data_IF_104923099246
#
_entry.id   IF_104923099246
#
_cell.length_a   1.000
_cell.length_b   1.000
_cell.length_c   1.000
_cell.angle_alpha   90.00
_cell.angle_beta   90.00
_cell.angle_gamma   90.00
#
_symmetry.space_group_name_H-M   'P 1'
#
loop_
_entity.id
_entity.type
_entity.pdbx_description
1 polymer ?
#
# COMPACT_ATOMS: atom_id res chain seq x y z
N UNK A 1 5.01 7.91 -25.15
CA UNK A 1 5.49 9.03 -24.32
C UNK A 1 5.10 10.61 -24.29
N UNK A 2 3.91 10.58 -23.35
CA UNK A 2 3.14 11.74 -23.16
C UNK A 2 3.88 12.59 -22.39
N UNK A 3 4.22 13.96 -22.40
CA UNK A 3 4.66 14.77 -20.91
C UNK A 3 4.07 14.90 -19.94
N UNK A 4 4.30 14.61 -18.70
CA UNK A 4 3.20 15.30 -17.93
C UNK A 4 3.02 16.84 -17.91
N UNK A 5 1.70 16.87 -17.36
CA UNK A 5 1.62 18.61 -17.72
C UNK A 5 2.47 19.45 -16.90
N UNK A 6 3.17 20.27 -16.53
CA UNK A 6 3.46 21.36 -15.68
C UNK A 6 2.67 22.56 -15.81
N UNK A 7 2.10 22.68 -14.02
CA UNK A 7 1.24 23.61 -13.72
C UNK A 7 2.00 24.57 -13.00
N UNK A 8 2.40 25.61 -13.57
CA UNK A 8 2.94 27.14 -12.97
C UNK A 8 1.68 27.61 -12.55
N UNK A 9 1.62 28.04 -11.64
CA UNK A 9 0.17 29.41 -11.73
C UNK A 9 -0.84 29.27 -11.70
N UNK A 10 -1.58 29.77 -10.53
CA UNK A 10 -3.04 30.63 -10.80
C UNK A 10 -3.59 30.75 -9.45
N UNK A 11 -3.41 31.85 -8.82
CA UNK A 11 -3.73 32.47 -7.69
C UNK A 11 -5.14 33.35 -8.18
N UNK A 12 -6.35 33.20 -8.27
CA UNK A 12 -7.13 34.16 -7.76
C UNK A 12 -8.59 33.94 -6.83
N UNK A 13 -8.68 34.38 -5.72
CA UNK A 13 -9.41 34.32 -4.75
C UNK A 13 -10.93 34.40 -5.61
N UNK A 14 -11.87 34.04 -5.10
CA UNK A 14 -13.58 34.05 -5.77
C UNK A 14 -14.01 34.15 -4.28
N UNK A 15 -15.07 34.82 -4.31
CA UNK A 15 -15.71 35.75 -3.27
C UNK A 15 -16.73 34.25 -2.72
N UNK A 16 -17.06 34.15 -1.44
CA UNK A 16 -18.05 33.52 -1.11
C UNK A 16 -19.29 33.74 -1.43
N UNK A 17 -20.91 33.18 -1.86
CA UNK A 17 -21.76 33.58 -1.67
C UNK A 17 -22.85 32.42 -1.23
N UNK A 18 -23.05 32.67 0.27
CA UNK A 18 -24.06 31.75 0.59
C UNK A 18 -25.38 31.66 0.53
N UNK A 19 -26.03 31.07 -0.52
CA UNK A 19 -27.71 31.30 -0.51
C UNK A 19 -28.03 29.41 0.22
N UNK A 20 -28.75 29.64 1.76
CA UNK A 20 -29.21 28.90 2.64
C UNK A 20 -30.65 28.51 2.42
N UNK A 21 -31.29 27.74 1.26
CA UNK A 21 -32.25 27.32 1.10
C UNK A 21 -32.88 26.21 2.11
N UNK A 22 -33.32 26.63 3.32
CA UNK A 22 -34.08 25.82 4.10
C UNK A 22 -35.45 25.19 3.70
N UNK A 23 -35.64 24.24 3.09
CA UNK A 23 -36.60 23.49 3.09
C UNK A 23 -36.86 22.28 3.62
N UNK A 24 -37.92 22.62 4.58
CA UNK A 24 -38.68 21.74 5.90
C UNK A 24 -39.65 20.77 4.93
N UNK A 25 -39.62 19.28 4.73
CA UNK A 25 -39.67 18.24 4.51
C UNK A 25 -41.14 17.57 5.63
N UNK A 26 -42.00 17.41 6.18
CA UNK A 26 -42.12 16.83 7.21
C UNK A 26 -42.30 15.17 7.08
N UNK A 27 -41.71 14.51 8.68
CA UNK A 27 -41.63 13.32 8.76
C UNK A 27 -42.51 12.45 8.78
N UNK A 28 -42.59 11.52 8.00
CA UNK A 28 -43.72 10.64 7.90
C UNK A 28 -43.53 9.27 8.79
N UNK A 29 -43.85 8.63 9.62
CA UNK A 29 -43.50 7.49 10.48
C UNK A 29 -44.16 6.33 9.93
N UNK A 30 -43.03 5.44 8.93
CA UNK A 30 -44.36 4.07 8.46
C UNK A 30 -43.60 2.79 9.43
N UNK A 31 -44.43 2.70 9.96
CA UNK A 31 -44.03 1.31 10.46
C UNK A 31 -44.25 0.51 9.99
N UNK A 32 -43.29 -0.73 9.21
CA UNK A 32 -43.40 -1.68 8.48
C UNK A 32 -42.34 -2.56 9.19
N UNK A 33 -43.15 -4.30 9.94
CA UNK A 33 -42.55 -5.01 10.73
C UNK A 33 -41.36 -5.86 10.64
N UNK A 34 -40.92 -6.35 11.57
CA UNK A 34 -39.79 -7.63 11.73
C UNK A 34 -39.87 -8.57 10.95
N UNK A 35 -38.42 -9.54 10.42
CA UNK A 35 -38.36 -10.93 10.55
C UNK A 35 -39.59 -11.68 9.36
N UNK A 36 -38.92 -11.59 8.12
CA UNK A 36 -39.02 -12.94 7.88
C UNK A 36 -37.24 -13.41 7.56
N UNK A 37 -37.43 -15.18 7.95
CA UNK A 37 -35.61 -15.51 8.29
C UNK A 37 -35.19 -16.62 7.08
N UNK A 38 -35.08 -16.01 6.07
CA UNK A 38 -34.64 -16.61 4.68
C UNK A 38 -33.82 -18.05 5.32
N UNK A 39 -34.47 -18.67 4.66
CA UNK A 39 -34.36 -20.27 4.79
C UNK A 39 -33.00 -20.49 3.88
N UNK A 40 -31.99 -21.05 4.75
CA UNK A 40 -30.79 -21.95 4.19
C UNK A 40 -30.99 -22.88 3.32
N UNK A 41 -30.60 -22.04 1.73
CA UNK A 41 -30.12 -23.36 0.56
C UNK A 41 -29.66 -24.21 1.01
N UNK A 42 -29.34 -24.94 0.26
CA UNK A 42 -28.06 -26.34 0.27
C UNK A 42 -26.88 -25.82 -0.02
N UNK A 43 -25.82 -25.87 0.81
CA UNK A 43 -24.77 -26.22 0.26
C UNK A 43 -24.40 -26.79 -1.17
N UNK A 44 -24.52 -26.21 -1.94
CA UNK A 44 -23.87 -26.89 -3.42
C UNK A 44 -22.32 -26.50 -2.84
N UNK A 45 -21.71 -27.78 -3.14
CA UNK A 45 -19.81 -27.87 -3.29
C UNK A 45 -19.58 -26.73 -4.40
N UNK A 46 -19.32 -25.77 -3.58
CA UNK A 46 -17.83 -24.98 -4.68
C UNK A 46 -17.03 -25.85 -4.84
N UNK A 47 -16.66 -25.84 -5.38
CA UNK A 47 -15.19 -26.42 -5.95
C UNK A 47 -14.17 -25.78 -6.37
N UNK A 48 -13.88 -25.03 -5.64
CA UNK A 48 -12.39 -23.61 -5.51
C UNK A 48 -11.62 -23.79 -6.69
N UNK A 49 -11.77 -23.31 -8.00
CA UNK A 49 -10.65 -23.58 -8.61
C UNK A 49 -9.44 -23.37 -7.80
N UNK A 50 -8.67 -24.27 -8.45
CA UNK A 50 -7.46 -24.78 -7.88
C UNK A 50 -6.51 -23.37 -7.52
N UNK A 51 -5.52 -23.27 -6.32
CA UNK A 51 -5.00 -22.22 -5.97
C UNK A 51 -3.83 -21.93 -7.30
N UNK A 52 -3.70 -21.12 -8.29
CA UNK A 52 -2.88 -21.03 -8.79
C UNK A 52 -2.10 -20.11 -8.60
N UNK A 53 -0.25 -20.12 -8.05
CA UNK A 53 0.59 -19.67 -7.89
C UNK A 53 1.06 -18.51 -7.95
N UNK A 54 1.41 -17.28 -7.38
CA UNK A 54 2.62 -16.39 -7.05
C UNK A 54 3.30 -15.47 -7.89
N UNK A 55 3.93 -14.29 -7.29
CA UNK A 55 4.87 -13.68 -7.15
C UNK A 55 4.49 -12.52 -6.84
N UNK A 56 5.90 -11.55 -5.68
CA UNK A 56 6.14 -10.67 -5.23
C UNK A 56 5.79 -9.22 -6.28
N UNK A 57 6.04 -8.30 -5.77
CA UNK A 57 6.35 -7.04 -6.62
C UNK A 57 7.51 -7.86 -7.42
N UNK A 58 7.36 -8.25 -8.87
CA UNK A 58 8.39 -8.90 -9.60
C UNK A 58 8.34 -8.64 -10.44
N UNK A 59 9.76 -8.54 -11.25
CA UNK A 59 10.15 -8.50 -12.98
C UNK A 59 8.58 -9.45 -13.51
N UNK A 60 8.27 -8.76 -14.66
CA UNK A 60 8.18 -9.49 -15.92
C UNK A 60 8.35 -10.92 -16.38
N UNK A 61 7.26 -11.90 -16.00
CA UNK A 61 8.40 -13.42 -16.55
C UNK A 61 9.34 -14.14 -15.40
N UNK A 62 9.40 -13.49 -14.11
CA UNK A 62 10.21 -14.04 -13.18
C UNK A 62 9.45 -15.45 -12.37
N UNK A 63 10.13 -16.28 -11.92
CA UNK A 63 9.38 -17.29 -11.05
C UNK A 63 9.52 -16.99 -9.59
N UNK A 64 9.26 -16.62 -8.69
CA UNK A 64 8.98 -16.42 -7.04
C UNK A 64 8.18 -17.65 -6.76
N UNK A 65 8.51 -18.09 -5.29
CA UNK A 65 7.35 -19.08 -4.32
C UNK A 65 6.66 -18.44 -4.01
N UNK A 66 6.45 -17.09 -3.30
CA UNK A 66 4.84 -16.70 -3.49
C UNK A 66 5.25 -15.16 -3.14
N UNK A 67 3.78 -14.44 -3.33
CA UNK A 67 4.27 -12.94 -2.91
C UNK A 67 4.20 -13.14 -1.76
N UNK A 68 4.92 -12.00 -1.03
CA UNK A 68 4.70 -11.92 0.36
C UNK A 68 3.36 -11.39 1.17
N UNK A 69 2.37 -10.16 0.35
CA UNK A 69 1.57 -9.28 0.64
C UNK A 69 0.49 -10.16 -0.50
N UNK A 70 0.46 -10.61 -0.86
CA UNK A 70 -1.00 -11.54 -1.64
C UNK A 70 -1.77 -12.66 -0.64
N UNK A 71 -2.41 -12.33 -0.64
CA UNK A 71 -3.08 -12.81 0.71
C UNK A 71 -4.45 -13.77 0.15
N UNK A 72 -4.61 -15.26 1.11
CA UNK A 72 -5.51 -16.07 0.32
C UNK A 72 -6.65 -15.57 0.84
N UNK A 73 -8.00 -15.90 0.01
CA UNK A 73 -9.48 -15.10 0.35
C UNK A 73 -9.30 -15.75 2.27
N UNK A 74 -9.12 -16.67 2.61
CA UNK A 74 -8.65 -16.71 4.10
C UNK A 74 -8.32 -15.49 5.06
N UNK A 75 -7.10 -15.57 4.30
CA UNK A 75 -6.33 -14.05 4.71
C UNK A 75 -6.88 -13.14 5.02
N UNK A 76 -7.08 -12.09 3.73
CA UNK A 76 -8.22 -11.82 3.44
C UNK A 76 -9.08 -11.05 4.46
N UNK A 77 -10.11 -12.06 4.05
CA UNK A 77 -11.51 -12.15 5.18
C UNK A 77 -10.77 -12.30 6.72
N UNK A 78 -9.83 -12.59 7.02
CA UNK A 78 -8.89 -13.02 8.65
C UNK A 78 -8.83 -11.21 9.27
N UNK A 79 -8.07 -10.49 7.78
CA UNK A 79 -7.68 -9.08 8.06
C UNK A 79 -8.71 -8.04 8.27
N UNK A 80 -9.48 -8.23 7.63
CA UNK A 80 -11.09 -7.72 7.48
C UNK A 80 -12.29 -7.69 8.95
N UNK A 81 -11.53 -8.97 9.43
CA UNK A 81 -12.03 -8.82 10.04
C UNK A 81 -11.23 -8.48 11.68
N UNK A 82 -10.07 -8.77 11.25
CA UNK A 82 -9.39 -7.75 12.55
C UNK A 82 -9.05 -6.34 12.50
N UNK A 83 -9.69 -6.12 11.29
CA UNK A 83 -9.75 -4.67 11.09
C UNK A 83 -10.83 -3.92 11.93
N UNK A 84 -11.53 -4.42 11.71
CA UNK A 84 -13.14 -4.21 12.23
C UNK A 84 -13.51 -4.56 13.64
N UNK A 85 -12.51 -5.43 14.03
CA UNK A 85 -12.26 -5.50 15.43
C UNK A 85 -11.67 -4.07 16.04
N UNK A 86 -10.33 -4.19 15.44
CA UNK A 86 -9.09 -2.90 15.88
C UNK A 86 -10.13 -1.50 16.07
N UNK A 87 -10.95 -1.26 15.16
CA UNK A 87 -11.79 -0.26 14.93
C UNK A 87 -12.65 -0.09 16.10
N UNK A 88 -13.38 -1.50 16.44
CA UNK A 88 -14.31 -0.99 17.55
C UNK A 88 -14.12 -0.87 18.81
N UNK A 89 -12.82 -1.75 18.83
CA UNK A 89 -11.81 -1.46 20.22
C UNK A 89 -11.39 0.46 20.63
N UNK A 90 -11.05 0.71 19.68
CA UNK A 90 -10.64 1.87 19.62
C UNK A 90 -11.47 3.02 19.68
N UNK A 91 -13.25 2.53 18.95
CA UNK A 91 -14.31 3.41 18.92
C UNK A 91 -14.52 3.41 20.68
N UNK A 92 -14.53 2.31 21.28
CA UNK A 92 -15.19 1.87 22.80
C UNK A 92 -13.95 3.20 23.87
N UNK A 93 -13.08 3.08 23.12
CA UNK A 93 -12.39 3.57 23.69
C UNK A 93 -12.32 5.51 23.72
N UNK A 94 -12.70 5.57 22.72
CA UNK A 94 -13.04 7.33 22.34
C UNK A 94 -14.36 7.68 22.93
N UNK A 95 -15.34 6.72 23.57
CA UNK A 95 -16.80 7.56 23.61
C UNK A 95 -16.78 8.78 24.61
N UNK A 96 -15.51 9.86 24.57
CA UNK A 96 -15.73 10.77 24.81
C UNK A 96 -14.83 11.72 24.43
N UNK A 97 -14.61 11.95 23.06
CA UNK A 97 -13.51 12.46 21.83
C UNK A 97 -14.08 12.48 20.87
N UNK A 98 -14.71 13.90 20.48
CA UNK A 98 -15.26 13.76 19.16
C UNK A 98 -14.37 13.71 17.89
N UNK A 99 -14.99 13.60 16.65
CA UNK A 99 -14.79 13.08 15.05
C UNK A 99 -13.54 13.90 15.19
N UNK A 100 -11.83 13.78 15.48
CA UNK A 100 -10.97 14.51 14.82
C UNK A 100 -11.28 14.41 13.32
N UNK A 101 -11.05 15.91 12.44
CA UNK A 101 -11.09 16.26 11.14
C UNK A 101 -9.57 15.69 10.85
N UNK A 102 -9.58 14.85 9.22
CA UNK A 102 -8.35 14.60 8.71
C UNK A 102 -7.07 14.99 9.12
N UNK A 103 -6.50 14.54 10.55
CA UNK A 103 -5.37 14.97 10.67
C UNK A 103 -4.08 14.74 9.67
N UNK A 104 -3.45 15.25 9.69
CA UNK A 104 -1.96 15.18 8.25
C UNK A 104 -1.05 14.12 9.20
N UNK A 105 -0.66 12.94 9.02
CA UNK A 105 -0.06 12.25 9.53
C UNK A 105 1.90 12.44 9.05
N UNK A 106 2.44 12.82 9.63
CA UNK A 106 3.91 12.89 9.43
C UNK A 106 4.89 11.37 9.86
N UNK A 107 4.84 10.29 9.07
CA UNK A 107 5.87 9.73 9.26
C UNK A 107 7.15 9.51 9.44
N UNK A 108 7.68 9.16 10.93
CA UNK A 108 8.99 9.57 11.00
C UNK A 108 9.57 7.92 9.82
N UNK A 109 10.63 8.15 9.47
CA UNK A 109 11.40 7.15 8.68
C UNK A 109 13.32 6.99 8.61
N UNK A 110 12.94 5.63 8.83
CA UNK A 110 14.55 4.93 9.62
C UNK A 110 15.23 4.23 8.21
N UNK A 111 16.14 4.52 7.53
CA UNK A 111 16.42 3.85 6.54
C UNK A 111 17.60 2.80 6.85
N UNK A 112 17.80 1.84 6.50
CA UNK A 112 18.78 0.75 6.73
C UNK A 112 19.32 -0.05 5.76
N UNK A 113 20.38 0.35 5.26
CA UNK A 113 21.27 0.22 4.36
C UNK A 113 21.95 -0.96 4.30
N UNK A 114 21.48 -2.26 3.29
CA UNK A 114 22.24 -3.51 3.69
C UNK A 114 23.67 -3.96 2.67
N UNK A 115 24.53 -4.03 3.16
CA UNK A 115 25.78 -4.15 2.08
C UNK A 115 26.39 -5.40 2.59
N UNK A 116 27.42 -5.94 1.46
CA UNK A 116 27.96 -6.63 1.29
C UNK A 116 29.31 -5.66 1.93
N UNK A 117 29.65 -4.69 1.37
CA UNK A 117 30.76 -4.35 1.02
C UNK A 117 30.74 -2.35 1.01
N UNK A 118 31.92 -1.70 1.15
CA UNK A 118 31.95 -0.90 0.92
C UNK A 118 31.59 -0.04 -0.73
N UNK A 119 31.37 -1.16 -1.38
CA UNK A 119 31.30 -0.19 -2.77
C UNK A 119 29.95 -0.15 -3.28
N UNK A 120 29.60 0.57 -4.16
CA UNK A 120 28.17 0.73 -5.14
C UNK A 120 27.64 -0.90 -5.46
N UNK A 121 29.01 -2.30 -5.86
CA UNK A 121 28.12 -3.08 -6.07
C UNK A 121 27.93 -4.15 -5.21
N UNK A 122 28.44 -3.99 -4.02
CA UNK A 122 28.24 -4.54 -2.66
C UNK A 122 27.17 -3.91 -1.88
N UNK A 123 26.28 -2.68 -2.45
CA UNK A 123 25.36 -2.14 -2.21
C UNK A 123 25.52 -0.39 -1.31
N UNK A 124 26.64 -0.53 -1.51
CA UNK A 124 26.55 0.86 -0.71
C UNK A 124 26.23 1.73 -1.79
N UNK A 125 25.14 2.78 -1.70
CA UNK A 125 24.36 3.56 -2.44
C UNK A 125 24.95 4.89 -2.03
N UNK A 126 24.99 5.70 -2.76
CA UNK A 126 25.18 7.89 -2.36
C UNK A 126 23.22 8.04 -1.44
N UNK A 127 23.42 8.87 -0.54
CA UNK A 127 22.38 9.27 0.19
C UNK A 127 21.25 10.15 -0.75
N UNK A 128 21.80 10.48 -1.84
CA UNK A 128 21.14 11.02 -2.85
C UNK A 128 20.10 10.37 -3.57
N UNK A 129 20.02 9.09 -3.53
CA UNK A 129 19.03 7.88 -3.58
C UNK A 129 18.12 7.97 -3.06
N UNK A 130 18.26 7.95 -1.39
CA UNK A 130 17.81 7.35 -0.60
C UNK A 130 16.65 8.95 0.00
N UNK A 131 17.35 10.00 -0.72
CA UNK A 131 16.15 11.28 -0.14
C UNK A 131 15.58 11.61 -1.47
N UNK A 132 15.82 11.21 -2.80
CA UNK A 132 14.94 10.97 -3.96
C UNK A 132 13.80 10.12 -3.68
N UNK A 133 14.27 9.04 -2.93
CA UNK A 133 13.06 8.10 -2.57
C UNK A 133 12.23 8.50 -1.76
N UNK A 134 12.58 9.22 -0.45
CA UNK A 134 11.32 9.90 0.04
C UNK A 134 10.76 11.08 -0.49
N UNK A 135 11.35 11.42 -1.20
CA UNK A 135 10.93 13.01 -2.07
C UNK A 135 9.63 12.10 -3.25
N UNK A 136 10.19 11.05 -3.59
CA UNK A 136 8.95 10.14 -4.47
C UNK A 136 7.63 9.86 -3.54
N UNK A 137 8.03 9.29 -2.38
CA UNK A 137 7.16 8.70 -1.25
C UNK A 137 6.09 9.48 -1.00
N UNK A 138 6.37 11.26 -0.81
CA UNK A 138 6.04 12.66 -0.52
C UNK A 138 4.93 12.67 -1.88
N UNK A 139 5.50 13.09 -3.13
CA UNK A 139 4.95 13.32 -4.15
C UNK A 139 3.61 12.37 -4.65
N UNK A 140 3.89 10.77 -4.22
CA UNK A 140 2.88 9.98 -4.51
C UNK A 140 1.66 10.38 -3.62
N UNK A 141 2.41 10.05 -2.06
CA UNK A 141 0.89 10.10 -1.28
C UNK A 141 0.31 11.69 -1.11
N UNK A 142 0.76 12.87 -1.41
CA UNK A 142 0.11 14.07 -1.75
C UNK A 142 -0.82 14.29 -2.75
N UNK A 143 -0.36 12.92 -3.93
CA UNK A 143 -1.70 12.96 -5.07
C UNK A 143 -0.91 14.15 -6.12
N UNK A 144 0.68 14.47 -5.54
CA UNK A 144 1.33 15.06 -6.65
C UNK A 144 1.21 14.55 -8.06
N UNK A 145 1.34 13.38 -8.18
CA UNK A 145 1.70 12.64 -9.59
C UNK A 145 0.45 11.78 -10.06
N UNK A 146 -1.05 12.58 -9.73
CA UNK A 146 -2.22 12.50 -10.14
C UNK A 146 -3.25 11.93 -10.02
N UNK A 147 -2.70 11.55 -8.69
CA UNK A 147 -3.90 10.69 -7.77
C UNK A 147 -4.43 11.45 -6.89
N UNK A 148 -5.63 10.70 -5.79
CA UNK A 148 -5.54 11.39 -4.87
C UNK A 148 -4.67 11.76 -3.71
N UNK A 149 -5.00 12.83 -3.04
CA UNK A 149 -4.49 13.37 -2.02
C UNK A 149 -4.53 12.12 -0.57
N UNK A 150 -3.31 11.78 -0.04
CA UNK A 150 -3.71 10.83 1.26
C UNK A 150 -3.23 11.52 2.30
N UNK A 151 -3.35 11.57 3.24
CA UNK A 151 -3.51 11.76 4.81
C UNK A 151 -1.91 11.90 5.12
N UNK A 152 -0.64 11.22 4.53
CA UNK A 152 0.44 10.76 4.94
C UNK A 152 1.73 11.41 4.30
N UNK A 153 2.81 11.62 4.93
CA UNK A 153 3.55 12.61 4.62
C UNK A 153 4.93 11.84 5.21
N UNK A 154 6.08 11.62 4.61
CA UNK A 154 7.03 10.82 5.42
C UNK A 154 8.36 11.96 5.99
N UNK A 155 9.02 11.79 6.93
CA UNK A 155 10.33 12.23 7.23
C UNK A 155 11.09 11.78 7.65
N UNK A 156 12.67 11.54 6.66
CA UNK A 156 13.62 11.09 7.00
C UNK A 156 14.12 11.40 8.12
N UNK A 157 14.08 10.78 9.37
CA UNK A 157 15.23 10.66 10.72
C UNK A 157 16.42 10.26 10.71
N UNK A 158 16.98 8.99 10.23
CA UNK A 158 18.37 8.42 10.15
C UNK A 158 18.44 7.47 8.83
N UNK A 159 19.58 7.43 8.55
CA UNK A 159 20.00 6.64 7.41
C UNK A 159 21.08 5.53 8.22
N UNK A 160 20.89 4.28 8.32
CA UNK A 160 21.98 3.66 9.27
C UNK A 160 22.57 2.59 7.98
N UNK A 161 23.66 2.30 7.68
CA UNK A 161 24.49 1.72 7.18
C UNK A 161 25.18 0.65 7.31
N UNK A 162 25.03 -0.84 7.27
CA UNK A 162 25.45 -1.74 7.85
C UNK A 162 25.81 -2.93 6.89
N UNK A 163 26.96 -2.61 7.01
CA UNK A 163 28.22 -3.71 6.49
C UNK A 163 28.21 -5.46 7.31
N UNK A 164 27.02 -6.06 6.34
CA UNK A 164 26.80 -7.44 6.97
C UNK A 164 26.66 -8.36 5.44
N UNK A 165 27.75 -9.11 5.04
CA UNK A 165 27.78 -10.24 4.76
C UNK A 165 26.77 -11.46 4.76
N UNK A 166 26.49 -11.78 5.44
CA UNK A 166 25.60 -12.34 6.24
C UNK A 166 24.16 -12.41 5.84
N UNK A 167 23.61 -11.01 5.68
CA UNK A 167 22.65 -10.22 5.66
C UNK A 167 22.33 -9.99 3.93
N UNK A 168 23.21 -10.27 2.66
CA UNK A 168 23.50 -9.87 1.91
C UNK A 168 23.25 -11.06 0.95
N UNK A 169 22.80 -11.32 -0.47
CA UNK A 169 21.79 -10.54 -0.53
C UNK A 169 20.35 -10.20 0.65
N UNK A 170 19.18 -9.79 0.50
CA UNK A 170 18.62 -9.81 1.44
C UNK A 170 17.35 -11.27 1.04
N UNK A 171 17.13 -12.11 1.82
CA UNK A 171 16.22 -13.35 1.52
C UNK A 171 14.85 -13.50 2.30
N UNK A 172 13.92 -13.36 2.10
CA UNK A 172 13.11 -12.96 2.50
C UNK A 172 12.40 -14.12 3.10
N UNK A 173 11.53 -14.12 4.27
CA UNK A 173 11.42 -15.12 5.53
C UNK A 173 12.74 -15.67 5.69
N UNK A 174 14.05 -15.64 5.79
CA UNK A 174 15.16 -16.44 6.24
C UNK A 174 15.44 -16.08 7.32
N UNK A 175 16.37 -17.16 8.40
CA UNK A 175 16.57 -16.41 9.66
C UNK A 175 17.68 -15.45 9.80
N UNK A 176 18.54 -15.06 8.19
CA UNK A 176 18.62 -13.91 8.38
C UNK A 176 18.07 -12.70 8.33
N UNK A 177 17.05 -12.66 7.57
CA UNK A 177 16.20 -11.34 7.56
C UNK A 177 15.50 -10.91 8.74
N UNK A 178 14.94 -12.01 9.53
CA UNK A 178 14.79 -11.99 11.33
C UNK A 178 15.99 -11.48 11.95
N UNK A 179 16.87 -11.96 11.68
CA UNK A 179 18.17 -11.16 12.68
C UNK A 179 18.50 -9.84 12.49
N UNK A 180 18.58 -9.31 11.15
CA UNK A 180 18.27 -7.94 10.34
C UNK A 180 17.25 -7.19 11.15
N UNK A 181 16.19 -7.74 10.91
CA UNK A 181 15.07 -6.65 11.51
C UNK A 181 14.35 -6.80 12.85
N UNK A 182 15.36 -7.88 13.68
CA UNK A 182 15.46 -8.10 14.92
C UNK A 182 16.20 -7.25 15.52
N UNK A 183 17.42 -6.63 14.70
CA UNK A 183 18.73 -5.83 15.30
C UNK A 183 18.35 -4.78 14.77
N UNK A 184 18.16 -4.47 14.16
CA UNK A 184 18.12 -2.92 13.44
C UNK A 184 16.55 -2.27 13.61
N UNK A 185 15.77 -3.04 13.73
CA UNK A 185 13.99 -1.96 13.44
C UNK A 185 14.05 -0.81 14.59
N UNK A 186 13.87 0.01 14.52
CA UNK A 186 13.84 1.23 15.60
C UNK A 186 12.18 2.00 15.60
N UNK A 187 11.92 2.68 16.48
CA UNK A 187 10.67 3.26 16.56
C UNK A 187 9.63 2.38 17.08
N UNK A 188 8.34 2.92 17.00
CA UNK A 188 6.80 2.70 17.81
C UNK A 188 6.39 2.17 16.37
N UNK A 189 5.07 2.14 16.27
CA UNK A 189 4.13 1.05 15.58
C UNK A 189 3.85 2.36 14.58
N UNK A 190 4.40 3.70 14.66
CA UNK A 190 3.78 5.02 13.79
C UNK A 190 5.49 5.07 13.19
N UNK A 191 6.61 4.33 13.06
CA UNK A 191 7.84 4.55 13.00
C UNK A 191 8.06 3.41 11.54
N UNK A 192 8.07 4.08 10.00
CA UNK A 192 8.71 3.47 9.02
C UNK A 192 10.06 2.87 9.21
N UNK A 193 10.49 1.27 9.05
CA UNK A 193 11.40 1.06 8.91
C UNK A 193 11.61 0.66 7.59
N UNK A 194 12.39 1.23 6.84
CA UNK A 194 13.03 0.43 5.20
C UNK A 194 14.23 -0.07 5.36
N UNK A 195 14.49 -0.95 4.44
CA UNK A 195 15.58 -2.31 4.88
C UNK A 195 16.14 -2.05 3.15
N UNK A 196 16.92 -1.49 2.61
CA UNK A 196 17.57 -1.68 1.50
C UNK A 196 18.44 -2.24 0.90
N UNK A 197 18.38 -3.05 -0.13
CA UNK A 197 19.88 -4.04 0.11
C UNK A 197 19.75 -4.81 -1.50
N UNK A 198 20.30 -5.84 -2.12
CA UNK A 198 20.18 -6.59 -2.87
C UNK A 198 19.30 -7.64 -2.58
N UNK A 199 18.12 -7.91 -3.47
CA UNK A 199 17.10 -9.23 -3.27
C UNK A 199 17.44 -10.20 -3.85
N UNK A 200 16.67 -11.56 -2.82
CA UNK A 200 17.28 -12.96 -3.97
C UNK A 200 15.79 -13.16 -5.06
N UNK A 201 15.88 -14.31 -5.56
CA UNK A 201 14.76 -14.47 -6.40
C UNK A 201 13.43 -13.35 -7.20
N UNK A 202 14.21 -12.45 -7.77
CA UNK A 202 14.51 -11.48 -8.50
C UNK A 202 12.72 -10.77 -7.81
N UNK A 203 12.69 -10.19 -6.86
CA UNK A 203 12.26 -9.22 -6.11
C UNK A 203 12.19 -8.14 -6.21
N UNK A 204 11.58 -7.22 -6.54
CA UNK A 204 11.95 -5.70 -6.39
C UNK A 204 11.08 -5.08 -4.49
N UNK A 205 10.02 -5.81 -4.43
CA UNK A 205 10.36 -5.88 -2.59
C UNK A 205 9.11 -6.41 -2.10
N UNK A 206 8.70 -6.11 -0.79
CA UNK A 206 8.06 -6.91 0.07
C UNK A 206 7.79 -5.75 1.59
N UNK A 207 6.74 -5.77 1.63
CA UNK A 207 6.16 -5.24 2.96
C UNK A 207 5.69 -6.29 4.48
N UNK A 208 5.87 -5.62 5.67
CA UNK A 208 4.93 -6.03 6.97
C UNK A 208 3.43 -5.48 6.74
N UNK A 209 2.19 -6.11 6.41
CA UNK A 209 1.02 -5.02 6.43
C UNK A 209 0.68 -5.07 8.46
N UNK A 210 -0.06 -4.43 8.65
CA UNK A 210 -0.03 -3.51 9.71
C UNK A 210 -0.59 -4.67 10.96
N UNK A 211 -0.19 -4.85 12.03
CA UNK A 211 -1.07 -5.56 12.99
C UNK A 211 -1.21 -4.66 14.49
N UNK A 212 -2.31 -5.38 15.14
CA UNK A 212 -2.70 -4.93 16.47
C UNK A 212 -1.36 -4.95 17.16
N UNK A 213 -0.75 -5.98 17.29
CA UNK A 213 0.86 -6.24 18.32
C UNK A 213 1.85 -5.57 17.34
N UNK A 214 2.93 -4.79 17.24
CA UNK A 214 4.20 -4.67 16.88
C UNK A 214 4.90 -6.04 17.03
N UNK A 215 5.91 -6.37 15.81
CA UNK A 215 6.73 -7.04 16.12
C UNK A 215 8.33 -6.89 15.26
N UNK A 216 9.34 -7.25 15.19
CA UNK A 216 10.33 -7.13 14.93
C UNK A 216 10.57 -7.26 13.21
N UNK A 217 9.42 -7.98 12.54
CA UNK A 217 9.38 -7.88 10.87
C UNK A 217 8.71 -6.07 10.53
N UNK A 218 8.44 -5.76 11.09
CA UNK A 218 7.49 -4.47 10.77
C UNK A 218 8.22 -3.66 10.04
N UNK A 219 7.76 -3.12 8.96
CA UNK A 219 8.71 -2.23 8.03
C UNK A 219 8.88 -2.69 6.63
N UNK A 220 9.30 -2.49 5.38
CA UNK A 220 9.28 -2.73 3.78
C UNK A 220 10.98 -2.77 3.55
N UNK A 221 10.78 -3.72 2.85
CA UNK A 221 12.02 -4.44 2.20
C UNK A 221 11.96 -3.58 0.97
N UNK A 222 13.18 -2.97 0.23
CA UNK A 222 13.13 -2.30 -1.17
C UNK A 222 13.99 -3.10 -1.75
N UNK A 223 14.17 -3.11 -3.07
CA UNK A 223 15.51 -3.18 -3.88
C UNK A 223 16.15 -2.07 -4.13
N UNK A 224 17.45 -2.09 -3.75
CA UNK A 224 18.10 -0.70 -3.81
C UNK A 224 18.10 -0.39 -5.00
N UNK A 225 18.30 -1.00 -6.16
CA UNK A 225 18.14 -0.93 -7.83
C UNK A 225 17.27 0.01 -7.96
N UNK A 226 15.79 -0.37 -7.20
CA UNK A 226 14.64 0.38 -7.78
C UNK A 226 14.57 1.80 -7.05
N UNK A 227 15.20 1.78 -6.75
CA UNK A 227 15.45 3.82 -6.45
C UNK A 227 15.58 4.42 -7.11
N UNK A 228 15.16 5.85 -7.16
CA UNK A 228 15.55 6.69 -8.32
C UNK A 228 17.30 6.85 -8.13
N UNK A 229 17.77 6.65 -9.68
CA UNK A 229 19.57 6.46 -9.75
C UNK A 229 19.65 4.99 -9.74
N UNK A 230 18.81 4.02 -9.97
CA UNK A 230 18.72 3.05 -9.49
C UNK A 230 19.01 2.34 -10.81
N UNK A 231 19.75 0.33 -11.03
CA UNK A 231 19.69 0.47 -12.34
C UNK A 231 18.63 -0.68 -12.47
N UNK A 232 17.78 -0.95 -11.67
CA UNK A 232 16.55 -2.05 -12.04
C UNK A 232 15.46 -1.17 -13.41
N UNK A 233 15.76 -1.04 -14.50
CA UNK A 233 15.11 -0.84 -16.02
C UNK A 233 13.63 -0.88 -15.58
N UNK A 234 13.14 0.13 -15.87
CA UNK A 234 11.74 0.40 -15.46
C UNK A 234 11.02 0.28 -14.53
N UNK A 235 11.80 0.05 -13.32
CA UNK A 235 11.77 -0.21 -11.60
C UNK A 235 12.22 0.65 -11.13
N UNK A 236 13.03 1.49 -11.89
CA UNK A 236 14.12 2.72 -10.96
C UNK A 236 13.67 4.16 -10.73
N UNK A 237 12.22 4.14 -10.94
CA UNK A 237 11.62 5.84 -9.97
C UNK A 237 11.25 6.00 -8.81
N UNK A 238 11.55 4.91 -8.20
CA UNK A 238 10.87 4.34 -6.62
C UNK A 238 9.17 4.33 -6.24
N UNK A 239 8.81 4.08 -7.43
CA UNK A 239 7.38 3.12 -7.11
C UNK A 239 7.36 1.92 -6.08
N UNK A 240 8.42 1.08 -6.46
CA UNK A 240 8.69 0.03 -5.27
C UNK A 240 8.18 0.34 -4.12
N UNK A 241 9.16 1.37 -3.68
CA UNK A 241 8.99 1.87 -2.50
C UNK A 241 7.77 2.89 -2.48
N UNK A 242 6.85 2.87 -2.95
CA UNK A 242 5.52 3.78 -2.87
C UNK A 242 4.37 2.50 -2.60
N UNK A 243 4.66 1.59 -3.40
CA UNK A 243 3.95 0.36 -3.39
C UNK A 243 4.45 -0.53 -2.05
N UNK A 244 5.22 -0.42 -1.41
CA UNK A 244 5.50 -1.43 -0.33
C UNK A 244 4.49 -1.06 0.72
N UNK A 245 4.85 0.64 0.81
CA UNK A 245 4.42 1.41 1.82
C UNK A 245 2.70 1.55 1.92
N UNK A 246 2.43 0.98 0.34
CA UNK A 246 0.95 0.85 0.36
C UNK A 246 0.27 -0.42 1.12
N UNK A 247 0.93 -1.24 1.01
CA UNK A 247 0.55 -2.55 2.01
C UNK A 247 0.71 -2.14 3.73
N UNK A 248 2.19 -1.79 3.76
CA UNK A 248 2.72 -1.01 5.20
C UNK A 248 1.44 -0.57 5.95
N UNK A 249 0.95 0.08 4.85
CA UNK A 249 -0.34 1.14 5.37
C UNK A 249 -1.39 0.52 4.80
N UNK A 250 -1.70 -0.97 4.93
CA UNK A 250 -3.04 -1.91 4.28
C UNK A 250 -3.92 -2.03 3.26
N UNK A 251 -3.23 -1.30 2.00
CA UNK A 251 -3.65 -1.77 0.48
C UNK A 251 -3.22 -3.12 0.38
N UNK A 252 -4.11 -3.78 -0.25
CA UNK A 252 -3.73 -4.53 -0.73
C UNK A 252 -3.70 -4.66 -2.34
N UNK A 253 -3.19 -5.39 -3.21
CA UNK A 253 -2.93 -5.41 -5.11
C UNK A 253 -4.31 -5.24 -5.13
N UNK A 254 -4.24 -3.96 -6.31
CA UNK A 254 -5.72 -4.26 -7.12
C UNK A 254 -6.40 -5.23 -7.45
N UNK A 255 -5.71 -6.16 -8.35
CA UNK A 255 -6.06 -7.89 -8.60
C UNK A 255 -6.38 -8.48 -7.42
N UNK A 256 -6.32 -8.31 -5.89
CA UNK A 256 -6.65 -9.11 -4.86
C UNK A 256 -8.02 -9.75 -4.93
N UNK A 257 -8.11 -10.95 -4.61
CA UNK A 257 -9.40 -11.53 -4.93
C UNK A 257 -10.40 -11.81 -6.81
N UNK A 258 -9.46 -10.79 -7.76
CA UNK A 258 -9.67 -11.31 -8.76
C UNK A 258 -11.36 -10.76 -9.42
N UNK A 259 -11.78 -11.01 -10.27
CA UNK A 259 -12.92 -10.20 -10.39
C UNK A 259 -14.47 -10.63 -9.64
N UNK A 260 -14.18 -11.28 -8.58
CA UNK A 260 -15.47 -11.24 -8.13
C UNK A 260 -15.08 -10.94 -6.24
N UNK A 261 -16.01 -10.83 -5.58
CA UNK A 261 -16.03 -10.51 -4.50
C UNK A 261 -16.29 -8.93 -3.56
N UNK A 262 -15.14 -9.14 -3.06
CA UNK A 262 -14.65 -7.44 -2.72
C UNK A 262 -13.50 -7.02 -2.73
N UNK A 263 -12.58 -7.95 -3.77
CA UNK A 263 -11.31 -6.85 -4.24
C UNK A 263 -10.63 -6.85 -3.55
N UNK A 264 -10.20 -5.78 -3.89
CA UNK A 264 -8.82 -5.15 -2.62
C UNK A 264 -9.54 -4.56 -1.36
N UNK A 265 -10.60 -4.78 -1.39
CA UNK A 265 -10.88 -4.04 -0.11
C UNK A 265 -11.49 -2.92 0.13
N UNK A 266 -11.24 -2.24 -1.42
CA UNK A 266 -11.70 -0.78 -1.61
C UNK A 266 -12.58 -0.30 -3.22
N UNK A 267 -13.60 0.56 -2.69
CA UNK A 267 -15.20 0.12 -4.21
C UNK A 267 -14.41 1.05 -4.87
N UNK A 268 -13.69 1.70 -4.82
CA UNK A 268 -13.48 2.81 -6.08
C UNK A 268 -12.01 2.37 -7.20
N UNK A 269 -11.75 1.15 -6.51
CA UNK A 269 -10.39 0.45 -7.52
C UNK A 269 -11.32 -0.63 -8.35
N UNK A 270 -11.55 -0.36 -9.70
CA UNK A 270 -12.29 -1.24 -10.47
C UNK A 270 -11.39 -3.05 -9.77
N UNK A 271 -12.25 -4.09 -10.28
CA UNK A 271 -11.87 -5.26 -10.15
C UNK A 271 -10.92 -5.50 -11.40
N UNK A 272 -9.62 -6.21 -11.42
CA UNK A 272 -8.88 -7.14 -12.52
C UNK A 272 -9.22 -8.33 -11.89
N UNK A 273 -8.46 -8.93 -12.76
CA UNK A 273 -8.26 -10.71 -12.65
C UNK A 273 -6.95 -10.96 -12.43
N UNK A 274 -6.14 -10.32 -12.81
CA UNK A 274 -4.75 -10.57 -12.43
C UNK A 274 -3.38 -9.63 -12.71
N UNK A 275 -2.78 -9.32 -12.11
CA UNK A 275 -1.59 -8.27 -12.23
C UNK A 275 -1.16 -7.81 -13.62
N UNK A 276 -1.38 -6.41 -13.93
CA UNK A 276 -0.75 -6.14 -15.51
C UNK A 276 0.86 -5.72 -14.82
N UNK A 277 1.53 -5.71 -16.43
CA UNK A 277 2.60 -5.70 -16.59
C UNK A 277 2.95 -4.50 -17.83
N UNK A 278 4.37 -4.08 -17.74
CA UNK A 278 4.29 -3.27 -18.50
C UNK A 278 3.33 -1.69 -18.52
N UNK A 279 3.18 -0.96 -19.59
CA UNK A 279 2.50 -0.15 -19.64
C UNK A 279 1.48 -0.46 -20.66
N UNK A 280 0.47 -1.41 -20.72
CA UNK A 280 -0.40 -1.92 -21.08
C UNK A 280 -1.83 -0.91 -21.42
N UNK A 281 -2.48 -0.64 -22.31
CA UNK A 281 -3.78 0.51 -22.72
C UNK A 281 -4.98 -0.42 -22.79
N UNK A 282 -6.04 0.22 -22.07
CA UNK A 282 -7.26 -0.49 -22.38
C UNK A 282 -7.76 -1.55 -21.58
N UNK A 283 -6.70 -2.16 -20.77
CA UNK A 283 -6.87 -3.33 -20.34
C UNK A 283 -8.15 -3.36 -19.86
N UNK A 284 -8.86 -4.43 -19.59
CA UNK A 284 -10.74 -5.05 -19.24
C UNK A 284 -10.27 -6.35 -18.80
N UNK A 285 -9.89 -6.74 -17.81
CA UNK A 285 -10.14 -8.21 -17.77
C UNK A 285 -11.55 -8.84 -16.70
N UNK A 286 -12.15 -8.19 -16.34
CA UNK A 286 -13.32 -8.31 -15.52
C UNK A 286 -14.52 -7.62 -16.19
N UNK A 287 -15.61 -8.19 -16.22
CA UNK A 287 -17.14 -7.54 -16.68
C UNK A 287 -17.51 -6.88 -15.59
N UNK A 288 -17.12 -6.10 -14.67
CA UNK A 288 -17.47 -4.92 -13.58
C UNK A 288 -16.98 -3.96 -14.45
N UNK A 289 -17.38 -3.16 -13.78
CA UNK A 289 -17.66 -1.68 -14.31
C UNK A 289 -16.61 -1.08 -14.16
N UNK A 290 -15.62 -0.42 -15.08
CA UNK A 290 -14.40 0.35 -14.81
C UNK A 290 -13.02 -0.71 -15.70
N UNK A 291 -12.30 0.03 -16.15
CA UNK A 291 -10.67 -0.49 -16.65
C UNK A 291 -9.87 -1.19 -15.45
N UNK A 292 -9.39 -2.53 -16.19
CA UNK A 292 -8.45 -2.66 -14.92
C UNK A 292 -7.50 -1.48 -14.74
N UNK A 293 -7.34 -1.15 -13.18
CA UNK A 293 -6.34 -0.14 -12.71
C UNK A 293 -4.79 0.34 -13.07
N UNK A 294 -4.33 -0.06 -14.27
CA UNK A 294 -2.76 -0.14 -14.71
C UNK A 294 -2.08 0.87 -14.74
N UNK A 295 -2.93 1.97 -13.58
CA UNK A 295 -1.58 3.40 -13.45
C UNK A 295 -1.83 3.05 -11.96
N UNK A 296 -2.41 2.14 -11.31
CA UNK A 296 -2.98 2.79 -9.98
C UNK A 296 -0.96 1.95 -8.77
N UNK A 297 -0.97 2.60 -8.27
CA UNK A 297 0.69 2.16 -7.38
C UNK A 297 0.36 0.79 -6.86
N UNK A 298 -0.69 0.21 -6.58
CA UNK A 298 -0.71 -1.53 -5.97
C UNK A 298 -0.84 -2.36 -6.94
N UNK A 299 -0.66 -1.84 -8.59
CA UNK A 299 -0.56 -3.14 -9.32
C UNK A 299 0.90 -3.23 -9.90
N UNK A 300 1.08 -4.01 -10.89
CA UNK A 300 2.65 -4.39 -11.17
C UNK A 300 3.06 -3.89 -12.19
N UNK A 301 2.90 -2.42 -12.90
CA UNK A 301 3.00 -1.80 -13.85
C UNK A 301 3.59 -1.45 -13.88
N UNK A 302 5.03 -1.09 -14.83
CA UNK A 302 5.92 -0.15 -15.05
C UNK A 302 6.13 1.35 -14.08
N UNK A 303 7.04 1.91 -13.39
CA UNK A 303 7.10 2.50 -12.50
C UNK A 303 6.48 4.25 -13.83
N UNK A 304 6.70 4.09 -14.95
CA UNK A 304 6.95 5.48 -16.05
C UNK A 304 4.67 5.09 -16.02
N UNK A 305 4.13 4.85 -15.76
CA UNK A 305 2.80 4.19 -16.35
C UNK A 305 1.92 4.47 -14.76
N UNK A 306 2.16 4.26 -13.60
CA UNK A 306 1.77 4.20 -12.13
C UNK A 306 2.40 5.48 -11.58
N UNK A 307 0.79 6.57 -11.23
CA UNK A 307 0.95 7.55 -10.79
C UNK A 307 -0.62 8.03 -9.89
N UNK A 308 -0.97 6.99 -9.21
CA UNK A 308 -2.55 7.40 -8.50
C UNK A 308 -2.44 6.13 -7.58
N UNK A 309 -3.53 6.54 -6.35
CA UNK A 309 -3.97 5.99 -5.50
C UNK A 309 -5.52 6.50 -5.60
N UNK A 310 -6.39 5.99 -5.59
CA UNK A 310 -8.05 6.31 -4.85
C UNK A 310 -7.91 7.29 -3.95
N UNK A 311 -9.52 7.60 -3.95
CA UNK A 311 -9.46 8.11 -3.00
C UNK A 311 -10.06 7.41 -2.14
N UNK A 312 -10.85 5.83 -2.45
CA UNK A 312 -10.75 4.72 -1.36
C UNK A 312 -9.52 4.38 -0.76
N UNK A 313 -8.28 3.91 -1.36
CA UNK A 313 -7.05 3.62 -1.23
C UNK A 313 -6.95 4.82 -0.20
N UNK A 314 -6.71 6.04 -0.41
CA UNK A 314 -6.62 7.07 1.00
C UNK A 314 -7.31 6.94 2.13
N UNK A 315 -8.30 6.57 2.07
CA UNK A 315 -9.65 6.86 3.09
C UNK A 315 -8.86 5.17 4.14
N UNK A 316 -8.52 3.74 3.10
CA UNK A 316 -8.76 3.14 4.05
C UNK A 316 -7.13 2.76 4.54
N UNK A 317 -6.43 3.42 4.20
CA UNK A 317 -5.06 3.73 4.74
C UNK A 317 -4.80 4.27 5.81
N UNK A 318 -6.16 5.37 6.02
CA UNK A 318 -5.90 6.34 6.86
C UNK A 318 -7.00 5.33 8.36
N UNK A 319 -7.74 5.06 8.07
CA UNK A 319 -8.58 3.87 8.59
C UNK A 319 -7.74 3.17 9.38
N UNK A 320 -6.79 2.32 8.67
CA UNK A 320 -5.61 1.42 9.42
C UNK A 320 -4.86 1.59 10.00
N UNK A 321 -4.63 3.33 9.42
CA UNK A 321 -3.71 4.01 10.52
C UNK A 321 -4.15 3.91 11.88
N UNK A 322 -5.10 4.46 11.89
CA UNK A 322 -6.25 4.83 12.74
C UNK A 322 -5.98 3.17 13.98
N UNK A 323 -6.54 2.34 13.46
CA UNK A 323 -6.83 1.19 14.47
C UNK A 323 -5.65 0.53 14.77
N UNK A 324 -4.43 0.61 13.78
CA UNK A 324 -3.31 -0.42 14.17
C UNK A 324 -2.02 0.52 14.58
N UNK A 325 -1.57 1.76 13.95
CA UNK A 325 -0.71 2.24 14.12
C UNK A 325 -0.60 3.52 14.46
N UNK A 326 -1.68 4.36 15.14
CA UNK A 326 -1.93 5.55 15.80
C UNK A 326 -1.81 5.29 17.54
N UNK A 327 -0.88 6.18 18.02
CA UNK A 327 -1.12 5.87 19.85
C UNK A 327 -2.33 6.16 19.87
#
# INVERSE_FOLDING_TARGET
MGPRPNLLTRRTAGVASTTLALLLSTAAVGVVPAASAFSAAPADACAEPADVHSDARVKAGAHAKQEPNELTAKETREREADLAAALRERANFRTGAGAAALAAVTIPVVVHVIQEDGTRAGGNIPDSMINSQISVLNEAYSGGTGGAATAFSFQLQKINRVTNPAWYPIVQGSSAERSMKTSLREGGKNTLNVYLGELSDDLLGWATFPKRRLDSMDGVVVLTESLPGGTATNYNQGDTGTHEVGHWLNLYHTFQGGCRGSGDGVSDTPAEAEPAYQCPTGRDTCTAAGLDPITNFMDYTYDTCMYQFTAGQAERMLTAWNAYRAA
#
